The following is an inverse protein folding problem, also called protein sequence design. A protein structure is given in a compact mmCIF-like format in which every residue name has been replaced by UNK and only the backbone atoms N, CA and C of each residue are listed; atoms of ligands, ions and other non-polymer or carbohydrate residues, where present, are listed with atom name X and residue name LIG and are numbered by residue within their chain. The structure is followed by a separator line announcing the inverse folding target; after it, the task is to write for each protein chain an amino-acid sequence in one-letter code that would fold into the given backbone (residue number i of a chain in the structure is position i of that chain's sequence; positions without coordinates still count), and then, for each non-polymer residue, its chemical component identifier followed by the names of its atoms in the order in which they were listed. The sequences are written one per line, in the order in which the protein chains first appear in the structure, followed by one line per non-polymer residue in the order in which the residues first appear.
data_IF_567576770212
#
_entry.id   IF_567576770212
#
_cell.length_a   1.000
_cell.length_b   1.000
_cell.length_c   1.000
_cell.angle_alpha   90.00
_cell.angle_beta   90.00
_cell.angle_gamma   90.00
#
_symmetry.space_group_name_H-M   'P 1'
#
loop_
_entity.id
_entity.type
_entity.pdbx_description
1 polymer ?
#
# COMPACT_ATOMS: atom_id res chain seq x y z
N UNK A 1 -11.73 -34.33 19.53
CA UNK A 1 -12.08 -33.23 19.87
C UNK A 1 -10.93 -32.58 20.70
N UNK A 2 -10.44 -31.88 19.79
CA UNK A 2 -9.23 -31.20 20.13
C UNK A 2 -9.58 -29.44 19.57
N UNK A 3 -9.92 -28.65 20.22
CA UNK A 3 -9.98 -27.39 19.67
C UNK A 3 -8.09 -26.64 19.49
N UNK A 4 -7.49 -26.79 18.71
CA UNK A 4 -6.00 -25.74 18.59
C UNK A 4 -6.64 -24.69 19.10
N UNK A 5 -6.47 -24.22 20.44
CA UNK A 5 -5.72 -23.21 21.03
C UNK A 5 -5.29 -22.20 20.16
N UNK A 6 -5.64 -21.21 19.28
CA UNK A 6 -4.49 -20.71 18.67
C UNK A 6 -4.00 -19.24 19.81
N UNK A 7 -2.94 -19.86 19.95
CA UNK A 7 -1.92 -18.83 20.79
C UNK A 7 -2.31 -17.60 20.59
N UNK A 8 -3.44 -17.39 21.29
CA UNK A 8 -4.18 -15.70 21.63
C UNK A 8 -2.74 -14.69 21.41
N UNK A 9 -1.86 -14.07 20.94
CA UNK A 9 -0.87 -13.15 21.47
C UNK A 9 -1.36 -12.27 22.10
N UNK A 10 -0.47 -12.33 23.15
CA UNK A 10 0.04 -11.05 24.15
C UNK A 10 -0.99 -9.68 23.77
N UNK A 11 -1.89 -9.77 24.46
CA UNK A 11 -2.51 -8.66 25.00
C UNK A 11 -1.79 -6.93 24.34
N UNK A 12 -0.57 -6.59 25.25
CA UNK A 12 0.43 -6.09 25.25
C UNK A 12 0.88 -5.55 23.45
N UNK A 13 1.24 -6.84 22.91
CA UNK A 13 1.81 -6.92 21.20
C UNK A 13 0.64 -6.24 20.52
N UNK A 14 -0.75 -6.86 20.96
CA UNK A 14 -1.78 -5.90 19.94
C UNK A 14 -1.86 -4.55 20.75
N UNK A 15 -1.65 -4.51 21.21
CA UNK A 15 -1.91 -2.87 21.95
C UNK A 15 -1.01 -1.70 20.85
N UNK A 16 0.28 -2.83 20.81
CA UNK A 16 1.50 -1.88 20.25
C UNK A 16 1.13 -2.33 18.58
N UNK A 17 0.85 -2.78 18.37
CA UNK A 17 0.58 -3.17 16.94
C UNK A 17 -0.74 -1.81 16.83
N UNK A 18 -1.93 -1.71 17.40
CA UNK A 18 -2.71 -0.79 16.62
C UNK A 18 -2.03 0.61 16.88
N UNK A 19 -1.32 0.77 18.31
CA UNK A 19 -0.27 2.63 18.27
C UNK A 19 0.17 2.37 16.69
N UNK A 20 1.03 1.55 16.34
CA UNK A 20 2.05 1.84 15.07
C UNK A 20 1.38 2.08 14.05
N UNK A 21 -0.16 1.20 13.97
CA UNK A 21 -0.66 1.33 12.46
C UNK A 21 -2.07 2.64 12.79
N UNK A 22 -1.92 3.27 14.35
CA UNK A 22 -2.41 4.76 14.34
C UNK A 22 -1.66 5.62 13.84
N UNK A 23 -0.17 5.37 14.20
CA UNK A 23 0.80 6.27 13.95
C UNK A 23 1.14 6.72 12.29
N UNK A 24 1.09 4.85 11.88
CA UNK A 24 0.99 5.31 10.21
C UNK A 24 -0.52 6.45 9.72
N UNK A 25 -1.55 5.77 10.44
CA UNK A 25 -2.67 6.52 9.77
C UNK A 25 -2.51 8.52 10.32
N UNK A 26 -1.84 9.03 11.06
CA UNK A 26 -1.91 10.39 11.63
C UNK A 26 -0.47 10.83 10.45
N UNK A 27 0.44 9.96 9.89
CA UNK A 27 1.27 10.55 9.14
C UNK A 27 0.66 10.79 7.63
N UNK A 28 -0.23 10.04 7.62
CA UNK A 28 -1.00 10.36 6.43
C UNK A 28 -2.34 10.84 6.06
N UNK A 29 -2.21 11.70 7.41
CA UNK A 29 -3.42 12.33 7.55
C UNK A 29 -4.68 12.13 6.93
N UNK A 30 -5.30 12.98 6.01
CA UNK A 30 -7.10 12.66 5.58
C UNK A 30 -6.65 11.62 4.44
N UNK A 31 -5.37 11.06 4.44
CA UNK A 31 -5.66 9.89 3.15
C UNK A 31 -6.79 8.60 3.78
N UNK A 32 -7.78 8.40 3.59
CA UNK A 32 -8.14 6.67 3.91
C UNK A 32 -7.30 5.75 3.39
N UNK A 33 -6.81 5.02 4.19
CA UNK A 33 -6.16 3.84 4.33
C UNK A 33 -6.54 2.43 4.70
N UNK A 34 -5.72 1.38 4.14
CA UNK A 34 -6.43 0.06 4.46
C UNK A 34 -5.32 -0.60 4.62
N UNK A 35 -4.86 -1.47 5.58
CA UNK A 35 -3.93 -2.46 5.68
C UNK A 35 -4.41 -4.17 5.74
N UNK A 36 -3.39 -4.46 4.63
CA UNK A 36 -3.82 -5.49 4.29
C UNK A 36 -2.13 -6.88 4.54
N UNK A 37 -2.69 -7.68 5.22
CA UNK A 37 -1.93 -8.23 5.83
C UNK A 37 -2.00 -9.83 5.06
N UNK A 38 -0.57 -10.60 4.98
CA UNK A 38 -1.01 -11.51 4.13
C UNK A 38 0.55 -12.45 4.20
N UNK A 39 0.26 -13.57 4.93
CA UNK A 39 1.59 -14.81 4.65
C UNK A 39 2.05 -14.90 3.48
N UNK A 40 2.74 -14.98 3.16
CA UNK A 40 4.15 -15.11 1.65
C UNK A 40 5.39 -15.83 2.32
N UNK A 41 5.81 -16.81 1.25
CA UNK A 41 6.51 -17.52 0.91
C UNK A 41 7.81 -17.31 1.26
N UNK A 42 8.68 -17.63 2.34
CA UNK A 42 10.15 -17.01 2.09
C UNK A 42 10.74 -17.83 1.41
N UNK A 43 11.60 -17.14 0.17
CA UNK A 43 12.31 -18.07 -0.75
C UNK A 43 13.89 -18.46 -0.50
N UNK A 44 13.99 -17.89 0.65
CA UNK A 44 15.40 -17.93 0.99
C UNK A 44 15.26 -17.93 2.60
N UNK A 45 14.12 -18.52 3.54
CA UNK A 45 14.46 -19.16 4.77
C UNK A 45 13.52 -20.03 5.26
N UNK A 46 13.60 -20.46 5.92
CA UNK A 46 12.64 -21.82 6.44
C UNK A 46 11.43 -21.43 7.21
N UNK A 47 11.36 -20.20 7.45
CA UNK A 47 9.58 -19.64 7.90
C UNK A 47 9.66 -18.70 6.95
N UNK A 48 7.89 -18.71 6.79
CA UNK A 48 6.91 -17.75 6.02
C UNK A 48 7.51 -16.03 6.41
N UNK A 49 7.36 -15.23 5.79
CA UNK A 49 7.39 -13.85 5.87
C UNK A 49 5.65 -13.15 6.35
N UNK A 50 5.73 -12.19 6.77
CA UNK A 50 4.12 -11.21 6.99
C UNK A 50 4.65 -10.07 5.77
N UNK A 51 3.74 -9.87 5.03
CA UNK A 51 3.75 -8.94 4.22
C UNK A 51 2.67 -8.22 4.34
N UNK A 52 3.02 -6.55 4.63
CA UNK A 52 1.95 -5.52 4.70
C UNK A 52 1.99 -4.65 3.44
N UNK A 53 0.56 -4.80 2.99
CA UNK A 53 0.23 -4.34 1.65
C UNK A 53 -0.52 -2.52 1.93
N UNK A 54 0.20 -1.46 2.25
CA UNK A 54 -0.12 -0.34 2.55
C UNK A 54 -1.41 0.31 1.00
N UNK A 55 -2.34 0.37 1.51
CA UNK A 55 -3.42 0.74 0.28
C UNK A 55 -4.36 2.68 0.68
N UNK A 56 -4.21 3.30 0.05
CA UNK A 56 -5.00 3.90 -0.40
C UNK A 56 -6.44 4.04 -1.10
N UNK A 57 -7.28 4.81 -0.65
CA UNK A 57 -8.60 4.48 -0.80
C UNK A 57 -8.78 5.68 -1.64
N UNK A 58 -9.62 6.31 -2.31
CA UNK A 58 -10.32 6.89 -2.63
C UNK A 58 -11.91 6.79 -3.16
N UNK A 59 -12.80 7.33 -2.09
CA UNK A 59 -14.05 6.67 -1.59
C UNK A 59 -14.98 7.55 -2.73
N UNK A 60 -14.78 8.59 -3.63
CA UNK A 60 -15.46 9.50 -4.50
C UNK A 60 -15.26 8.67 -5.86
N UNK A 61 -14.64 7.66 -6.33
CA UNK A 61 -13.81 7.24 -7.44
C UNK A 61 -14.22 5.61 -6.93
N UNK A 62 -14.32 5.21 -5.82
CA UNK A 62 -14.10 3.90 -5.65
C UNK A 62 -13.32 2.87 -6.14
N UNK A 63 -11.99 3.51 -6.33
CA UNK A 63 -10.68 3.10 -6.76
C UNK A 63 -9.76 3.15 -5.28
N UNK A 64 -9.22 2.21 -5.47
CA UNK A 64 -8.00 1.99 -4.49
C UNK A 64 -6.69 1.84 -5.47
N UNK A 65 -5.62 2.47 -4.71
CA UNK A 65 -4.06 2.29 -4.84
C UNK A 65 -3.22 1.78 -4.39
N UNK A 66 -2.35 1.12 -4.25
CA UNK A 66 -0.89 0.88 -3.18
C UNK A 66 -0.10 1.84 -3.05
N UNK A 67 -0.33 1.98 -2.24
CA UNK A 67 0.55 2.38 -1.25
C UNK A 67 2.20 2.43 -1.61
N UNK A 68 2.59 1.06 -0.54
CA UNK A 68 3.82 0.85 -0.42
C UNK A 68 3.84 -0.83 0.24
N UNK A 69 4.16 -1.78 -0.34
CA UNK A 69 4.46 -3.12 0.15
C UNK A 69 5.99 -3.73 1.13
N UNK A 70 5.86 -4.07 2.12
CA UNK A 70 6.67 -4.32 3.19
C UNK A 70 6.34 -5.72 3.39
N UNK A 71 7.68 -6.45 3.58
CA UNK A 71 7.74 -7.72 4.30
C UNK A 71 8.52 -7.93 5.51
N UNK A 72 8.47 -8.83 6.54
CA UNK A 72 9.21 -8.90 7.62
C UNK A 72 8.46 -10.55 8.32
N UNK A 73 9.70 -10.96 9.19
CA UNK A 73 9.07 -12.00 10.49
C UNK A 73 8.11 -11.64 11.15
N UNK A 74 7.85 -10.25 11.93
CA UNK A 74 6.73 -10.13 12.33
C UNK A 74 6.26 -8.70 11.83
N UNK A 75 4.75 -8.44 12.44
CA UNK A 75 4.02 -7.52 12.16
C UNK A 75 4.37 -6.18 12.72
N UNK A 76 5.21 -6.59 13.88
CA UNK A 76 5.45 -4.84 14.36
C UNK A 76 7.03 -4.36 13.59
N UNK A 77 7.86 -5.37 12.69
CA UNK A 77 9.06 -4.66 12.08
C UNK A 77 8.55 -4.35 11.12
N UNK A 78 7.30 -4.92 10.53
CA UNK A 78 6.75 -4.51 9.29
C UNK A 78 6.09 -3.25 8.91
N UNK A 79 5.32 -3.02 10.01
CA UNK A 79 4.85 -1.71 10.48
C UNK A 79 5.72 -0.27 10.81
N UNK A 80 6.96 -0.68 11.82
CA UNK A 80 7.98 -0.44 11.92
C UNK A 80 8.88 0.61 10.27
N UNK A 81 8.87 -0.50 9.85
CA UNK A 81 9.73 0.18 8.72
C UNK A 81 9.01 0.69 7.45
N UNK A 82 7.24 0.39 7.28
CA UNK A 82 6.22 1.15 7.12
C UNK A 82 6.35 2.58 7.16
N UNK A 83 6.53 3.39 8.60
CA UNK A 83 6.83 4.54 9.24
C UNK A 83 8.14 5.44 8.45
N UNK A 84 9.47 4.62 8.88
CA UNK A 84 10.39 4.75 8.04
C UNK A 84 10.34 5.61 6.91
N UNK A 85 9.06 4.35 5.65
CA UNK A 85 8.88 4.27 4.56
C UNK A 85 8.36 5.70 4.49
N UNK A 86 7.36 5.95 5.33
CA UNK A 86 6.82 7.17 5.24
C UNK A 86 7.57 8.71 5.12
N UNK A 87 8.05 8.40 6.64
CA UNK A 87 8.80 9.68 6.84
C UNK A 87 10.15 10.09 6.22
N UNK A 88 11.08 8.75 5.69
CA UNK A 88 12.19 9.32 5.02
C UNK A 88 11.79 9.32 3.96
N UNK A 89 11.88 7.94 3.13
CA UNK A 89 11.91 7.16 2.09
C UNK A 89 10.87 8.00 0.67
N UNK A 90 9.89 7.78 1.40
CA UNK A 90 8.47 8.76 0.44
C UNK A 90 9.46 10.20 0.14
N UNK A 91 9.96 10.99 0.89
CA UNK A 91 10.35 11.88 0.53
C UNK A 91 11.08 12.32 -0.59
N UNK A 92 11.67 11.39 -0.97
CA UNK A 92 13.02 11.38 -1.86
C UNK A 92 12.42 10.70 -3.38
N UNK A 93 11.00 10.08 -3.17
CA UNK A 93 9.96 9.99 -4.44
C UNK A 93 9.61 11.57 -5.25
N UNK A 94 9.63 10.89 -6.70
CA UNK A 94 9.48 11.49 -7.73
C UNK A 94 7.66 11.97 -7.57
N UNK A 95 6.99 12.41 -7.99
CA UNK A 95 5.58 12.72 -8.25
C UNK A 95 4.87 12.50 -9.31
N UNK A 96 4.36 11.95 -9.87
CA UNK A 96 3.61 11.43 -10.75
C UNK A 96 2.22 11.55 -10.98
N UNK A 97 1.61 12.28 -12.21
CA UNK A 97 0.28 12.21 -12.35
C UNK A 97 0.11 11.15 -13.51
N UNK A 98 -0.91 10.45 -13.37
CA UNK A 98 -1.54 9.27 -14.37
C UNK A 98 -3.08 9.43 -14.36
N UNK A 99 -2.80 10.21 -15.82
CA UNK A 99 -4.24 10.50 -16.55
C UNK A 99 -5.05 8.73 -16.96
N UNK A 100 -6.22 8.70 -16.78
CA UNK A 100 -6.80 7.57 -17.06
C UNK A 100 -7.99 7.24 -17.02
N UNK A 101 -8.42 6.81 -17.45
CA UNK A 101 -10.24 5.11 -17.89
C UNK A 101 -10.37 4.33 -17.36
N UNK A 102 -10.92 4.17 -16.82
CA UNK A 102 -12.16 2.77 -16.64
C UNK A 102 -12.73 2.70 -17.62
N UNK A 103 -12.53 1.10 -18.68
CA UNK A 103 -13.61 1.18 -19.81
C UNK A 103 -15.03 0.99 -19.38
N UNK A 104 -15.21 0.43 -17.93
CA UNK A 104 -16.79 -0.09 -17.68
C UNK A 104 -17.38 1.61 -17.09
N UNK A 105 -16.71 2.45 -17.18
CA UNK A 105 -17.04 3.56 -16.95
C UNK A 105 -16.68 4.63 -18.00
N UNK A 106 -17.86 4.47 -18.95
CA UNK A 106 -17.36 5.48 -20.77
C UNK A 106 -17.55 6.74 -20.26
N UNK A 107 -16.99 7.91 -20.69
CA UNK A 107 -16.75 9.27 -20.75
C UNK A 107 -15.96 10.10 -19.61
N UNK A 108 -15.41 9.24 -18.70
CA UNK A 108 -14.98 9.45 -17.25
C UNK A 108 -13.05 9.51 -17.96
N UNK A 109 -12.99 10.47 -17.36
CA UNK A 109 -11.16 10.38 -17.44
C UNK A 109 -11.01 11.26 -15.92
N UNK A 110 -9.90 10.16 -15.45
CA UNK A 110 -9.49 10.44 -14.09
C UNK A 110 -8.16 10.94 -13.83
N UNK A 111 -7.50 11.53 -13.04
CA UNK A 111 -6.39 11.82 -12.99
C UNK A 111 -5.76 11.68 -11.03
N UNK A 112 -5.24 10.61 -11.61
CA UNK A 112 -4.27 10.06 -10.28
C UNK A 112 -2.60 10.35 -10.25
N UNK A 113 -2.91 10.68 -8.70
CA UNK A 113 -1.66 10.90 -8.22
C UNK A 113 -0.39 10.00 -7.53
N UNK A 114 0.74 9.95 -7.75
CA UNK A 114 1.45 8.33 -7.21
C UNK A 114 2.82 9.07 -7.13
N UNK A 115 3.67 8.69 -6.09
CA UNK A 115 4.99 8.80 -5.79
C UNK A 115 5.52 7.48 -6.11
N UNK A 116 6.93 7.73 -6.67
CA UNK A 116 7.04 6.56 -6.59
C UNK A 116 8.96 6.78 -7.40
N UNK A 117 9.95 5.93 -7.60
CA UNK A 117 11.25 6.33 -7.92
C UNK A 117 11.07 6.31 -9.40
N UNK A 118 9.98 5.52 -10.65
CA UNK A 118 10.07 5.56 -11.48
C UNK A 118 8.85 5.49 -12.50
N UNK A 119 8.37 5.51 -13.35
CA UNK A 119 7.29 5.13 -14.37
C UNK A 119 6.90 3.53 -14.20
N UNK A 120 7.93 2.84 -13.93
CA UNK A 120 7.43 1.14 -13.57
C UNK A 120 7.05 1.10 -11.77
N UNK A 121 7.13 1.87 -11.51
CA UNK A 121 6.71 1.55 -9.80
C UNK A 121 5.48 1.85 -9.47
N UNK A 122 5.52 2.75 -10.37
CA UNK A 122 3.74 4.05 -10.26
C UNK A 122 3.03 3.34 -11.22
N UNK A 123 3.14 2.60 -12.13
CA UNK A 123 2.24 1.49 -12.74
C UNK A 123 1.80 0.31 -11.64
N UNK A 124 2.85 -0.29 -11.32
CA UNK A 124 2.99 -0.90 -10.53
C UNK A 124 1.86 -0.91 -9.34
N UNK A 125 2.05 0.36 -8.60
CA UNK A 125 1.18 1.19 -8.26
C UNK A 125 -0.42 1.02 -8.40
N UNK A 126 -0.50 1.65 -9.78
CA UNK A 126 -1.72 2.18 -10.14
C UNK A 126 -2.32 0.72 -10.80
N UNK A 127 -1.73 -0.78 -10.96
CA UNK A 127 -2.33 -1.69 -11.28
C UNK A 127 -2.68 -2.89 -10.14
N UNK A 128 -2.24 -2.58 -9.32
CA UNK A 128 -2.35 -2.87 -8.15
C UNK A 128 -3.69 -4.02 -7.82
N UNK A 129 -3.95 -5.36 -7.85
CA UNK A 129 -5.31 -6.08 -7.63
C UNK A 129 -5.68 -5.91 -9.05
N UNK A 130 -5.78 -5.05 -9.96
CA UNK A 130 -6.57 -4.74 -11.39
C UNK A 130 -5.93 -5.74 -12.50
N UNK A 131 -7.13 -5.46 -13.14
CA UNK A 131 -6.49 -5.93 -14.82
C UNK A 131 -5.89 -5.21 -15.59
N UNK A 132 -5.11 -5.00 -16.53
CA UNK A 132 -4.28 -4.18 -16.69
C UNK A 132 -5.01 -3.76 -18.07
N UNK A 133 -5.94 -4.94 -18.75
CA UNK A 133 -6.70 -4.59 -19.84
C UNK A 133 -8.59 -3.72 -19.57
N UNK A 134 -8.64 -3.41 -18.04
CA UNK A 134 -9.99 -2.42 -18.22
C UNK A 134 -9.70 -0.97 -18.09
N UNK A 135 -8.01 -0.67 -17.97
CA UNK A 135 -7.78 0.56 -17.77
C UNK A 135 -6.80 0.87 -18.99
N UNK A 136 -7.37 2.35 -19.28
CA UNK A 136 -6.29 2.80 -20.80
C UNK A 136 -5.97 3.85 -20.16
N UNK A 137 -4.79 4.51 -19.83
CA UNK A 137 -3.78 5.39 -19.67
C UNK A 137 -3.76 6.24 -20.78
N UNK A 138 -4.36 7.14 -20.99
CA UNK A 138 -3.63 8.15 -21.89
C UNK A 138 -2.40 9.22 -21.80
N UNK A 139 -1.90 9.31 -20.15
CA UNK A 139 -0.96 10.15 -20.04
C UNK A 139 -0.30 9.80 -18.60
N UNK A 140 1.22 10.04 -18.57
CA UNK A 140 1.92 9.96 -17.41
C UNK A 140 2.92 11.19 -17.07
N UNK A 141 2.69 12.41 -16.37
CA UNK A 141 3.19 13.37 -16.32
C UNK A 141 4.19 12.94 -14.82
N UNK A 142 5.74 13.03 -14.94
CA UNK A 142 6.51 13.56 -13.81
C UNK A 142 6.64 14.74 -13.57
N UNK A 143 6.00 15.03 -12.70
CA UNK A 143 5.89 16.70 -11.97
C UNK A 143 7.39 16.89 -10.74
N UNK A 144 8.24 17.51 -10.97
CA UNK A 144 9.34 17.51 -10.49
C UNK A 144 8.95 18.26 -9.82
N UNK A 145 9.23 18.26 -8.12
CA UNK A 145 9.23 18.94 -6.85
C UNK A 145 9.77 20.72 -7.35
N UNK A 146 8.95 21.43 -6.70
CA UNK A 146 9.60 23.02 -7.65
C UNK A 146 10.36 23.29 -6.69
#
# INVERSE_FOLDING_TARGET
MEIQNAIQQPIEVLLQEIDLENQIRNLLDDTQIYFDYNIVPNLNGQYPLIKLDLITINKEHNHKFLFHSNQGTSKMSILQEMIIYIDEYKKQQETYAIEWADIKIPNRIEISWFKGNDIFDILNKFYYTKEKSQFKIFKIKLMPEA
#
